data_IF_018251276882
#
_entry.id   IF_018251276882
#
_cell.length_a   1.000
_cell.length_b   1.000
_cell.length_c   1.000
_cell.angle_alpha   90.00
_cell.angle_beta   90.00
_cell.angle_gamma   90.00
#
_symmetry.space_group_name_H-M   'P 1'
#
loop_
_entity.id
_entity.type
_entity.pdbx_description
1 polymer ?
#
# COMPACT_ATOMS: atom_id res chain seq x y z
N UNK A 1 -14.86 4.10 4.00
CA UNK A 1 -16.03 3.03 4.65
C UNK A 1 -17.20 3.65 4.54
N UNK A 2 -17.56 4.82 4.59
CA UNK A 2 -19.34 5.07 4.75
C UNK A 2 -20.02 4.40 3.21
N UNK A 3 -19.38 5.16 2.20
CA UNK A 3 -19.94 4.53 0.94
C UNK A 3 -19.71 3.04 0.06
N UNK A 4 -19.16 2.51 1.05
CA UNK A 4 -18.76 0.87 0.92
C UNK A 4 -20.00 0.65 2.20
N UNK A 5 -20.54 1.07 3.23
CA UNK A 5 -21.71 0.92 3.85
C UNK A 5 -22.52 1.28 3.18
N UNK A 6 -22.59 1.98 2.99
CA UNK A 6 -23.84 2.53 2.34
C UNK A 6 -24.45 1.42 0.53
N UNK A 7 -23.03 1.50 0.14
CA UNK A 7 -23.29 0.45 -1.04
C UNK A 7 -24.00 -0.58 -0.79
N UNK A 8 -23.08 -1.29 0.30
CA UNK A 8 -23.67 -3.07 0.96
C UNK A 8 -25.41 -2.43 1.24
N UNK A 9 -25.39 -1.88 2.08
CA UNK A 9 -26.87 -1.61 2.37
C UNK A 9 -27.88 -1.61 1.40
N UNK A 10 -27.37 -0.48 0.22
CA UNK A 10 -28.57 -0.66 -0.61
C UNK A 10 -28.64 -1.81 -1.39
N UNK A 11 -27.64 -3.00 -1.58
CA UNK A 11 -27.59 -4.01 -2.49
C UNK A 11 -28.27 -5.50 -1.37
N UNK A 12 -27.53 -5.33 -0.43
CA UNK A 12 -27.90 -6.30 0.87
C UNK A 12 -29.00 -6.40 1.37
N UNK A 13 -29.19 -5.22 1.58
CA UNK A 13 -30.43 -5.00 2.50
C UNK A 13 -30.15 -5.47 3.56
N UNK A 14 -28.99 -5.38 4.33
CA UNK A 14 -28.19 -5.34 5.67
C UNK A 14 -27.01 -4.33 5.91
N UNK A 15 -27.14 -4.14 7.07
CA UNK A 15 -26.10 -3.25 7.58
C UNK A 15 -24.55 -4.13 7.73
N UNK A 16 -23.55 -3.80 7.21
CA UNK A 16 -22.05 -4.13 7.35
C UNK A 16 -22.20 -4.65 9.03
N UNK A 17 -21.48 -5.25 9.13
CA UNK A 17 -20.80 -5.75 10.30
C UNK A 17 -20.02 -5.78 11.01
N UNK A 18 -19.40 -4.79 11.39
CA UNK A 18 -18.18 -4.40 12.23
C UNK A 18 -18.07 -4.36 13.79
N UNK A 19 -18.39 -5.43 14.12
CA UNK A 19 -19.17 -4.96 15.84
C UNK A 19 -17.53 -4.82 16.55
N UNK A 20 -16.46 -5.85 16.13
CA UNK A 20 -15.28 -5.05 16.89
C UNK A 20 -14.51 -3.82 16.56
N UNK A 21 -14.58 -3.19 15.29
CA UNK A 21 -14.34 -2.14 14.76
C UNK A 21 -15.54 -1.12 15.24
N UNK A 22 -16.39 -1.50 15.92
CA UNK A 22 -16.93 -0.81 16.62
C UNK A 22 -16.69 0.03 18.01
N UNK A 23 -16.60 -1.44 18.94
CA UNK A 23 -15.95 -1.35 19.61
C UNK A 23 -14.40 -0.54 19.79
N UNK A 24 -13.65 -0.23 18.55
CA UNK A 24 -12.81 0.04 18.82
C UNK A 24 -12.64 1.71 18.15
N UNK A 25 -13.92 1.95 17.98
CA UNK A 25 -14.71 3.42 17.61
C UNK A 25 -14.34 3.88 16.25
N UNK A 26 -14.59 3.07 15.45
CA UNK A 26 -14.48 3.36 14.04
C UNK A 26 -15.97 3.83 13.43
N UNK A 27 -16.73 3.60 13.77
CA UNK A 27 -17.91 4.52 13.57
C UNK A 27 -18.43 5.90 14.07
N UNK A 28 -17.83 6.00 15.46
CA UNK A 28 -17.33 7.31 16.56
C UNK A 28 -16.74 8.04 15.52
N UNK A 29 -15.38 7.43 15.04
CA UNK A 29 -14.92 8.33 14.46
C UNK A 29 -15.41 9.14 12.53
N UNK A 30 -16.16 7.87 12.16
CA UNK A 30 -16.89 8.51 11.31
C UNK A 30 -18.05 9.44 11.18
N UNK A 31 -18.25 9.60 12.44
CA UNK A 31 -19.09 10.58 13.09
C UNK A 31 -18.35 11.86 13.42
N UNK A 32 -17.29 12.06 13.93
CA UNK A 32 -16.25 12.85 13.99
C UNK A 32 -15.98 13.67 12.68
N UNK A 33 -15.75 12.66 11.44
CA UNK A 33 -15.42 13.50 10.46
C UNK A 33 -16.62 13.95 9.87
N UNK A 34 -17.84 13.53 9.97
CA UNK A 34 -18.65 13.86 9.04
C UNK A 34 -20.36 14.42 9.26
N UNK A 35 -20.01 14.49 11.32
CA UNK A 35 -21.38 14.78 11.73
C UNK A 35 -22.28 13.91 11.45
N UNK A 36 -22.38 12.57 11.15
CA UNK A 36 -23.55 11.64 10.94
C UNK A 36 -22.91 10.18 10.49
N UNK A 37 -23.80 9.28 10.34
CA UNK A 37 -23.23 7.81 10.24
C UNK A 37 -23.99 7.62 8.96
N UNK A 38 -23.16 6.31 8.28
CA UNK A 38 -23.25 6.14 7.33
C UNK A 38 -24.68 5.38 7.03
N UNK A 39 -25.11 4.71 6.06
CA UNK A 39 -26.98 4.75 5.92
C UNK A 39 -26.46 2.95 6.15
N UNK A 40 -27.55 2.32 7.10
CA UNK A 40 -27.35 1.50 7.45
C UNK A 40 -26.54 1.22 9.08
N UNK A 41 -25.69 1.89 9.82
CA UNK A 41 -25.00 2.63 10.95
C UNK A 41 -25.50 3.29 11.27
N UNK A 42 -26.89 2.92 12.97
CA UNK A 42 -27.36 3.84 13.33
C UNK A 42 -26.25 4.97 14.58
N UNK A 43 -25.52 4.23 15.15
CA UNK A 43 -24.38 4.83 16.28
C UNK A 43 -22.74 4.41 16.49
N UNK A 44 -22.23 4.68 16.77
CA UNK A 44 -20.67 4.23 17.14
C UNK A 44 -20.81 3.74 18.82
N UNK A 45 -20.08 2.81 19.40
CA UNK A 45 -19.80 2.78 20.58
C UNK A 45 -19.88 3.50 21.70
N UNK A 46 -20.59 3.08 22.71
CA UNK A 46 -20.53 4.38 23.87
C UNK A 46 -19.65 4.70 25.20
N UNK A 47 -18.67 3.40 24.82
CA UNK A 47 -17.35 3.63 25.77
C UNK A 47 -16.23 2.77 24.56
N UNK A 48 -15.42 3.21 23.64
CA UNK A 48 -14.61 2.53 22.90
C UNK A 48 -13.96 2.91 23.57
N UNK A 49 -12.68 1.18 23.20
CA UNK A 49 -11.99 1.15 24.23
C UNK A 49 -10.60 1.23 23.31
N UNK A 50 -10.60 1.75 22.15
CA UNK A 50 -9.36 2.34 21.91
C UNK A 50 -9.09 3.73 21.84
N UNK A 51 -7.67 4.40 21.83
CA UNK A 51 -7.53 5.96 21.28
C UNK A 51 -8.16 5.51 19.80
N UNK A 52 -8.99 6.65 18.96
CA UNK A 52 -9.12 6.68 17.95
C UNK A 52 -9.04 8.71 16.96
N UNK A 53 -8.43 8.21 15.98
CA UNK A 53 -8.70 9.36 15.51
C UNK A 53 -8.52 9.31 13.93
N UNK A 54 -8.05 10.61 12.84
CA UNK A 54 -8.28 10.68 11.47
C UNK A 54 -6.40 11.24 11.51
N UNK A 55 -6.19 11.45 10.24
CA UNK A 55 -4.67 11.77 9.80
C UNK A 55 -5.30 12.31 8.10
N UNK A 56 -4.52 14.03 7.94
CA UNK A 56 -4.96 14.47 6.98
C UNK A 56 -3.32 13.73 5.71
N UNK A 57 -3.24 13.07 4.54
CA UNK A 57 -2.11 13.35 4.10
C UNK A 57 -1.00 14.35 3.62
N UNK A 58 -0.17 14.98 3.76
CA UNK A 58 0.82 16.33 3.00
C UNK A 58 1.65 15.85 2.17
N UNK A 59 1.95 14.79 1.81
CA UNK A 59 2.73 14.43 0.68
C UNK A 59 1.55 14.93 -0.77
N UNK A 60 2.78 14.86 -1.78
CA UNK A 60 1.86 15.77 -2.80
C UNK A 60 1.46 14.23 -3.46
N UNK A 61 1.41 13.48 -3.57
CA UNK A 61 0.81 12.08 -4.68
C UNK A 61 -0.37 11.50 -3.16
N UNK A 62 -0.92 10.75 -3.97
CA UNK A 62 -2.01 9.65 -3.10
C UNK A 62 -2.06 8.35 -3.43
N UNK A 63 -0.61 7.74 -3.92
CA UNK A 63 -0.16 6.26 -4.18
C UNK A 63 0.18 5.63 -2.48
N UNK A 64 0.01 4.29 -2.74
CA UNK A 64 0.32 3.86 -1.90
C UNK A 64 2.21 4.18 -0.89
N UNK A 65 3.16 4.49 -2.26
CA UNK A 65 4.41 4.72 -1.48
C UNK A 65 4.14 6.31 -1.40
N UNK A 66 3.48 7.11 -1.23
CA UNK A 66 3.39 8.54 -0.99
C UNK A 66 2.88 8.51 0.88
N UNK A 67 1.49 7.52 0.91
CA UNK A 67 1.13 7.36 2.58
C UNK A 67 2.14 6.47 3.24
N UNK A 68 2.59 5.21 2.52
CA UNK A 68 3.36 4.53 3.27
C UNK A 68 5.11 5.37 3.84
N UNK A 69 5.42 6.23 2.72
CA UNK A 69 6.49 6.91 3.63
C UNK A 69 6.32 7.91 4.24
N UNK A 70 4.47 8.94 4.24
CA UNK A 70 4.48 9.99 5.48
C UNK A 70 3.95 8.79 6.59
N UNK A 71 3.35 7.89 7.02
CA UNK A 71 3.47 6.96 7.87
C UNK A 71 4.61 7.19 8.50
N UNK A 72 5.55 6.74 7.60
CA UNK A 72 6.88 6.30 8.33
C UNK A 72 7.69 7.52 8.40
N UNK A 73 7.37 8.54 8.24
CA UNK A 73 7.77 9.79 9.23
C UNK A 73 8.56 10.58 8.09
N UNK A 74 8.10 10.40 6.76
CA UNK A 74 9.19 10.67 5.38
C UNK A 74 8.51 11.26 4.35
N UNK A 75 7.29 12.49 4.98
CA UNK A 75 6.47 12.95 3.37
C UNK A 75 7.02 12.82 2.53
N UNK A 76 6.47 12.97 0.99
CA UNK A 76 6.92 12.89 -0.19
C UNK A 76 6.03 14.58 -0.32
N UNK A 77 7.31 15.50 -0.25
CA UNK A 77 7.12 16.75 -0.67
C UNK A 77 7.91 17.79 -2.06
N UNK A 78 8.01 16.83 -2.77
CA UNK A 78 8.37 17.04 -4.13
C UNK A 78 6.95 16.15 -4.76
N UNK A 79 7.34 17.02 -6.59
CA UNK A 79 6.09 16.65 -7.47
C UNK A 79 7.05 14.72 -7.68
N UNK A 80 5.68 14.18 -7.93
CA UNK A 80 6.12 13.18 -9.08
C UNK A 80 5.97 12.92 -10.06
N UNK A 81 6.69 12.11 -11.33
CA UNK A 81 6.54 12.26 -12.83
C UNK A 81 5.70 11.49 -13.13
N UNK A 82 4.08 11.84 -13.70
CA UNK A 82 3.00 11.72 -14.15
C UNK A 82 2.90 11.61 -16.08
N UNK A 83 2.68 10.28 -16.37
CA UNK A 83 2.86 10.45 -17.87
C UNK A 83 1.47 9.60 -18.61
N UNK A 84 0.27 10.68 -18.70
CA UNK A 84 -0.80 9.67 -19.40
C UNK A 84 -1.19 9.98 -20.33
N UNK A 85 -0.27 10.45 -21.29
CA UNK A 85 0.40 10.10 -22.78
C UNK A 85 1.09 9.19 -22.93
N UNK A 86 1.82 8.40 -22.07
CA UNK A 86 3.27 7.63 -22.22
C UNK A 86 4.40 8.36 -21.84
N UNK A 87 5.22 7.64 -21.80
CA UNK A 87 6.49 8.12 -21.01
C UNK A 87 7.58 9.43 -22.66
N UNK A 88 7.94 10.12 -21.94
CA UNK A 88 8.54 11.28 -23.22
C UNK A 88 9.34 10.60 -24.20
N UNK A 89 9.47 10.96 -25.37
CA UNK A 89 10.80 10.61 -26.73
C UNK A 89 12.05 10.28 -25.75
N UNK A 90 12.48 11.48 -24.87
CA UNK A 90 13.72 11.55 -24.55
C UNK A 90 14.07 10.37 -22.98
N UNK A 91 13.25 9.85 -22.15
CA UNK A 91 12.99 9.16 -21.86
C UNK A 91 13.30 7.31 -22.04
N UNK A 92 12.38 7.30 -23.50
CA UNK A 92 12.35 6.08 -23.74
C UNK A 92 14.24 5.81 -24.96
N UNK A 93 14.21 7.15 -25.21
CA UNK A 93 15.54 6.82 -26.31
C UNK A 93 17.27 6.95 -25.38
N UNK A 94 16.99 6.79 -24.34
CA UNK A 94 17.73 7.22 -23.31
C UNK A 94 17.84 5.75 -22.91
N UNK A 95 16.43 5.18 -22.28
CA UNK A 95 16.18 4.00 -21.70
C UNK A 95 16.64 2.87 -23.01
N UNK A 96 16.72 2.94 -24.39
CA UNK A 96 16.82 1.66 -25.28
C UNK A 96 18.61 2.34 -25.39
N UNK A 97 19.17 3.69 -25.48
CA UNK A 97 20.75 3.25 -25.38
C UNK A 97 21.39 3.36 -24.19
N UNK A 98 21.17 2.80 -23.22
CA UNK A 98 21.35 2.82 -21.60
C UNK A 98 21.05 1.16 -21.82
N UNK A 99 20.15 0.56 -22.23
CA UNK A 99 20.02 -1.11 -22.06
C UNK A 99 20.53 -1.64 -23.44
N UNK A 100 21.32 -0.73 -24.53
CA UNK A 100 21.22 -1.41 -25.70
C UNK A 100 20.51 -2.20 -26.51
N UNK A 101 18.96 -1.92 -25.91
CA UNK A 101 17.93 -2.78 -26.82
C UNK A 101 17.58 -2.01 -27.89
N UNK A 102 17.18 -2.75 -29.01
CA UNK A 102 16.54 -1.93 -30.28
C UNK A 102 15.42 -1.50 -30.67
N UNK A 103 14.45 -1.67 -29.89
CA UNK A 103 12.99 -0.85 -29.32
C UNK A 103 12.48 -1.33 -28.02
N UNK A 104 11.37 -0.89 -28.28
CA UNK A 104 10.31 -0.76 -27.18
C UNK A 104 9.19 -1.17 -27.86
N UNK A 105 7.64 -1.49 -27.50
CA UNK A 105 6.19 -1.99 -27.50
C UNK A 105 5.40 -1.05 -26.31
N UNK A 106 4.52 -0.83 -26.92
CA UNK A 106 3.35 0.28 -26.27
C UNK A 106 3.82 1.68 -25.62
N UNK A 107 4.59 2.32 -24.37
CA UNK A 107 4.44 3.38 -24.25
C UNK A 107 3.62 4.17 -23.99
N UNK A 108 2.41 3.82 -23.60
CA UNK A 108 1.25 4.09 -23.21
C UNK A 108 0.40 3.88 -21.43
N UNK A 109 -0.57 4.42 -21.28
CA UNK A 109 -1.21 4.23 -20.24
C UNK A 109 -2.31 2.99 -20.48
N UNK A 110 -1.82 1.95 -19.89
CA UNK A 110 -2.72 0.39 -19.86
C UNK A 110 -2.83 -0.49 -18.47
N UNK A 111 -3.60 -1.14 -19.06
CA UNK A 111 -4.10 -2.26 -17.74
C UNK A 111 -2.78 -3.75 -18.12
N UNK A 112 -2.27 -4.05 -17.47
CA UNK A 112 -1.02 -5.10 -17.48
C UNK A 112 -1.54 -6.42 -17.69
N UNK A 113 -3.08 -6.53 -17.60
CA UNK A 113 -3.24 -7.77 -18.48
C UNK A 113 -3.53 -7.67 -19.88
N UNK A 114 -3.94 -6.51 -20.58
CA UNK A 114 -4.16 -5.84 -21.60
C UNK A 114 -3.33 -5.63 -22.55
N UNK A 115 -2.37 -4.89 -21.68
CA UNK A 115 -1.01 -4.56 -23.17
C UNK A 115 -0.52 -6.20 -23.12
N UNK A 116 0.05 -7.16 -22.05
CA UNK A 116 0.12 -8.45 -22.63
C UNK A 116 -0.46 -9.51 -23.52
N UNK A 117 -1.91 -9.27 -23.50
CA UNK A 117 -2.54 -9.48 -24.93
C UNK A 117 -2.53 -8.64 -25.93
N UNK A 118 -2.67 -7.67 -26.20
CA UNK A 118 -2.12 -6.83 -27.12
C UNK A 118 -0.55 -7.04 -27.98
N UNK A 119 0.23 -6.98 -26.99
CA UNK A 119 1.53 -6.79 -27.30
C UNK A 119 2.50 -8.07 -26.85
N UNK A 120 2.04 -9.35 -26.34
CA UNK A 120 2.65 -9.97 -26.02
C UNK A 120 3.10 -10.97 -27.03
N UNK A 121 2.68 -11.11 -28.52
CA UNK A 121 2.97 -11.80 -29.83
C UNK A 121 4.05 -10.81 -30.24
N UNK A 122 4.00 -9.54 -30.28
CA UNK A 122 4.71 -8.95 -31.02
C UNK A 122 6.46 -8.83 -30.02
N UNK A 123 6.18 -8.86 -29.10
CA UNK A 123 7.09 -8.86 -27.65
C UNK A 123 7.89 -10.25 -28.01
N UNK A 124 7.83 -11.22 -28.18
CA UNK A 124 7.82 -12.39 -28.57
C UNK A 124 9.04 -12.59 -30.13
N UNK A 125 8.11 -11.75 -31.12
CA UNK A 125 8.72 -12.52 -32.41
C UNK A 125 9.93 -11.05 -32.22
N UNK A 126 9.90 -10.35 -31.73
CA UNK A 126 10.79 -8.78 -31.64
C UNK A 126 11.97 -8.56 -31.03
N UNK A 127 11.85 -9.31 -29.50
CA UNK A 127 12.57 -9.34 -28.55
C UNK A 127 12.44 -7.62 -27.58
N UNK A 128 11.16 -7.20 -28.01
CA UNK A 128 11.57 -5.47 -27.55
C UNK A 128 10.56 -5.69 -26.03
N UNK A 129 10.68 -5.18 -25.09
CA UNK A 129 10.17 -5.20 -23.44
C UNK A 129 8.95 -3.95 -24.27
N UNK A 130 8.02 -4.60 -23.04
CA UNK A 130 6.80 -3.65 -23.77
C UNK A 130 6.59 -3.02 -22.44
N UNK A 131 6.80 -1.74 -22.36
CA UNK A 131 7.22 -0.29 -21.60
C UNK A 131 5.33 0.35 -21.14
N UNK A 132 4.59 0.31 -20.18
CA UNK A 132 3.71 1.15 -19.91
C UNK A 132 3.86 1.87 -18.91
N UNK A 133 2.78 2.19 -18.72
CA UNK A 133 2.17 3.10 -17.28
C UNK A 133 0.97 3.36 -16.53
N UNK A 134 0.73 3.88 -15.98
CA UNK A 134 -0.62 3.91 -15.29
C UNK A 134 -1.51 5.18 -14.88
N UNK A 135 -2.29 5.32 -13.72
CA UNK A 135 -2.81 6.78 -13.62
C UNK A 135 -1.88 6.55 -12.57
N UNK A 136 -0.88 6.21 -11.42
CA UNK A 136 0.19 6.47 -10.89
C UNK A 136 1.53 6.44 -10.99
N UNK A 137 2.22 7.36 -10.77
CA UNK A 137 3.91 7.64 -10.91
C UNK A 137 4.59 6.05 -11.34
N UNK A 138 4.31 5.30 -12.23
CA UNK A 138 5.03 3.89 -12.53
C UNK A 138 5.42 3.95 -13.49
N UNK A 139 6.71 3.14 -13.87
CA UNK A 139 7.17 3.35 -15.28
C UNK A 139 7.30 1.30 -15.27
N UNK A 140 6.46 0.63 -16.23
CA UNK A 140 6.30 -0.69 -16.33
C UNK A 140 7.06 -1.10 -17.09
N UNK A 141 7.59 -2.60 -16.88
CA UNK A 141 8.69 -3.08 -18.55
C UNK A 141 7.90 -4.60 -18.26
N UNK A 142 6.79 -4.85 -18.71
CA UNK A 142 6.56 -6.23 -19.15
C UNK A 142 7.39 -7.28 -20.66
N UNK A 143 7.62 -8.49 -19.95
CA UNK A 143 8.35 -9.70 -20.69
C UNK A 143 8.25 -11.00 -20.55
N UNK A 144 8.46 -11.68 -21.32
CA UNK A 144 8.00 -13.34 -21.56
C UNK A 144 9.39 -13.38 -20.95
N UNK A 145 9.14 -14.63 -19.53
CA UNK A 145 10.53 -14.59 -19.04
C UNK A 145 11.39 -15.48 -20.01
N UNK A 146 10.82 -16.26 -20.78
CA UNK A 146 11.76 -17.11 -21.72
C UNK A 146 12.37 -16.97 -22.92
N UNK A 147 11.79 -16.10 -23.52
CA UNK A 147 11.95 -15.28 -24.83
C UNK A 147 12.74 -14.04 -24.52
N UNK A 148 12.45 -13.21 -23.52
CA UNK A 148 13.50 -11.83 -23.11
C UNK A 148 14.45 -12.34 -21.82
N UNK A 149 14.12 -13.45 -20.67
CA UNK A 149 15.24 -13.94 -20.02
C UNK A 149 14.43 -12.78 -18.51
N UNK A 150 14.30 -13.62 -17.67
CA UNK A 150 13.96 -12.83 -16.23
C UNK A 150 14.78 -11.51 -15.51
N UNK A 151 16.16 -12.55 -16.17
CA UNK A 151 17.27 -11.76 -15.40
C UNK A 151 17.54 -10.13 -16.42
N UNK A 152 17.23 -10.71 -17.97
CA UNK A 152 17.32 -9.38 -18.53
C UNK A 152 16.12 -8.18 -18.13
N UNK A 153 15.14 -8.70 -18.17
CA UNK A 153 14.07 -8.34 -17.61
C UNK A 153 14.66 -7.45 -16.52
N UNK A 154 14.87 -7.90 -14.80
CA UNK A 154 15.98 -7.42 -13.72
C UNK A 154 17.02 -6.12 -13.80
N UNK A 155 17.61 -6.52 -15.13
CA UNK A 155 18.86 -5.37 -15.49
C UNK A 155 18.20 -4.10 -16.24
N UNK A 156 16.68 -4.08 -17.62
CA UNK A 156 16.42 -3.23 -17.77
C UNK A 156 15.72 -2.78 -16.76
N UNK A 157 14.90 -3.18 -15.96
CA UNK A 157 14.45 -2.51 -14.83
C UNK A 157 15.00 -1.25 -13.80
N UNK A 158 16.20 -2.36 -13.40
CA UNK A 158 17.58 -1.67 -12.61
C UNK A 158 18.05 -0.25 -13.29
N UNK A 159 18.21 -0.45 -15.04
CA UNK A 159 18.59 0.73 -15.84
C UNK A 159 17.51 1.77 -15.98
N UNK A 160 16.54 1.71 -16.01
CA UNK A 160 14.89 2.39 -15.84
C UNK A 160 14.86 3.17 -14.98
N UNK A 161 15.44 2.08 -13.94
CA UNK A 161 15.05 2.94 -12.33
C UNK A 161 16.31 4.57 -12.04
N UNK A 162 17.10 3.90 -12.43
CA UNK A 162 18.72 5.35 -12.38
C UNK A 162 17.75 6.02 -13.37
N UNK A 163 17.59 5.73 -14.41
CA UNK A 163 16.82 7.06 -15.49
C UNK A 163 15.32 7.63 -14.81
N UNK A 164 14.84 6.65 -14.11
CA UNK A 164 13.56 7.37 -13.51
C UNK A 164 13.53 8.41 -12.55
N UNK A 165 14.65 8.00 -12.05
CA UNK A 165 15.22 9.30 -10.63
C UNK A 165 15.28 10.07 -11.37
N UNK A 166 15.58 10.26 -12.27
CA UNK A 166 15.84 12.22 -13.38
C UNK A 166 14.76 12.55 -13.19
N UNK A 167 13.20 11.70 -13.41
CA UNK A 167 12.10 12.45 -13.56
C UNK A 167 11.46 12.13 -12.55
N UNK A 168 11.83 11.52 -11.12
CA UNK A 168 10.97 11.37 -9.89
C UNK A 168 9.57 10.29 -10.39
N UNK A 169 9.63 10.04 -10.97
CA UNK A 169 9.09 8.74 -11.03
C UNK A 169 9.13 7.79 -10.09
N UNK A 170 7.60 7.16 -9.11
CA UNK A 170 8.00 6.75 -7.88
C UNK A 170 8.01 5.35 -8.10
N UNK A 171 8.24 4.35 -8.66
CA UNK A 171 8.36 2.78 -8.95
C UNK A 171 8.48 2.21 -10.06
N UNK A 172 9.36 1.62 -10.73
CA UNK A 172 9.59 0.79 -12.11
C UNK A 172 9.03 -0.40 -11.24
N UNK A 173 8.50 -0.99 -12.27
CA UNK A 173 8.02 -2.51 -12.04
C UNK A 173 8.15 -3.54 -12.81
N UNK A 174 8.68 -4.71 -12.73
CA UNK A 174 9.01 -5.25 -13.96
C UNK A 174 7.83 -6.63 -13.23
N UNK A 175 7.04 -6.88 -14.43
CA UNK A 175 5.89 -7.60 -15.00
C UNK A 175 6.41 -8.92 -16.13
N UNK A 176 7.25 -9.91 -15.21
CA UNK A 176 7.48 -10.92 -15.95
C UNK A 176 5.88 -11.88 -16.20
N UNK A 177 5.88 -12.36 -17.97
CA UNK A 177 4.61 -13.26 -18.15
C UNK A 177 5.16 -14.67 -18.72
N UNK A 178 4.20 -15.37 -18.73
CA UNK A 178 4.14 -16.77 -19.41
C UNK A 178 3.25 -16.77 -20.36
N UNK A 179 3.11 -18.30 -21.34
CA UNK A 179 2.24 -18.51 -22.32
C UNK A 179 2.57 -18.29 -23.65
N UNK A 180 1.76 -18.99 -24.74
CA UNK A 180 1.81 -19.03 -25.77
C UNK A 180 1.47 -18.05 -26.63
N UNK A 181 0.48 -17.19 -26.54
CA UNK A 181 -0.57 -17.15 -27.04
C UNK A 181 -1.30 -15.76 -26.34
N UNK A 182 -2.08 -14.83 -26.81
CA UNK A 182 -3.15 -13.84 -26.17
C UNK A 182 -3.73 -14.46 -25.25
N UNK A 183 -4.13 -15.62 -25.44
CA UNK A 183 -5.68 -16.38 -24.26
C UNK A 183 -5.26 -17.00 -23.47
N UNK A 184 -3.82 -16.96 -23.02
CA UNK A 184 -3.01 -18.37 -22.01
C UNK A 184 -1.92 -16.88 -21.66
N UNK A 185 -1.79 -15.83 -22.11
CA UNK A 185 -0.62 -15.04 -21.46
C UNK A 185 -1.03 -14.67 -20.06
N UNK A 186 0.23 -14.83 -19.25
CA UNK A 186 -0.29 -14.99 -17.63
C UNK A 186 1.18 -14.23 -16.86
N UNK A 187 1.01 -13.39 -16.42
CA UNK A 187 1.91 -12.33 -15.66
C UNK A 187 2.26 -13.51 -13.99
N UNK A 188 3.43 -13.51 -13.89
CA UNK A 188 3.96 -14.53 -12.96
C UNK A 188 3.95 -13.57 -11.11
N UNK A 189 4.88 -14.85 -10.69
CA UNK A 189 4.95 -14.15 -9.10
C UNK A 189 6.21 -13.35 -9.02
N UNK A 190 7.41 -13.16 -10.20
CA UNK A 190 8.79 -12.82 -10.38
C UNK A 190 8.44 -11.61 -10.18
N UNK A 191 7.48 -11.14 -9.98
CA UNK A 191 7.34 -9.36 -10.34
C UNK A 191 8.60 -8.79 -9.13
N UNK A 192 8.82 -8.05 -9.58
CA UNK A 192 9.79 -6.97 -8.90
C UNK A 192 9.60 -5.45 -8.77
N UNK A 193 9.77 -4.62 -7.59
CA UNK A 193 9.49 -3.30 -8.09
C UNK A 193 10.14 -2.67 -7.28
N UNK A 194 10.88 -1.59 -8.08
CA UNK A 194 12.21 -0.77 -7.44
C UNK A 194 11.95 0.64 -7.62
N UNK A 195 11.46 1.12 -6.03
CA UNK A 195 11.10 1.99 -5.76
C UNK A 195 12.16 3.32 -5.36
N UNK A 196 11.79 4.44 -6.08
CA UNK A 196 12.93 5.81 -5.22
C UNK A 196 13.18 6.13 -4.34
N UNK A 197 14.17 6.51 -3.84
CA UNK A 197 14.86 6.47 -2.53
C UNK A 197 13.93 7.54 -2.28
N UNK A 198 13.48 7.66 -0.38
CA UNK A 198 13.38 9.25 -0.50
C UNK A 198 14.13 9.63 0.65
N UNK A 199 14.17 11.02 0.51
CA UNK A 199 15.20 12.05 0.81
C UNK A 199 15.45 11.70 2.67
N UNK A 200 14.25 11.51 3.61
CA UNK A 200 14.47 11.38 4.51
C UNK A 200 14.36 9.88 5.36
N UNK A 201 15.04 9.95 6.05
CA UNK A 201 15.50 8.46 6.64
C UNK A 201 13.76 7.87 7.32
N UNK A 202 13.68 7.53 7.76
CA UNK A 202 12.12 6.15 7.80
C UNK A 202 12.47 5.94 9.35
N UNK A 203 11.01 5.68 10.16
CA UNK A 203 10.84 4.92 11.76
C UNK A 203 11.58 3.53 11.40
N UNK A 204 11.82 3.04 10.37
CA UNK A 204 11.65 1.29 9.82
C UNK A 204 13.12 1.73 10.27
N UNK A 205 14.16 2.73 9.42
CA UNK A 205 16.00 2.91 9.45
C UNK A 205 15.96 2.96 10.97
N UNK A 206 15.51 4.31 11.68
CA UNK A 206 15.55 4.15 12.86
C UNK A 206 15.97 3.33 14.29
N UNK A 207 14.60 2.17 13.99
CA UNK A 207 14.57 0.78 14.48
C UNK A 207 15.19 0.13 14.24
N UNK A 208 15.74 -0.13 12.86
CA UNK A 208 16.98 -1.16 12.74
C UNK A 208 18.62 -0.37 13.39
N UNK A 209 18.72 0.72 12.92
CA UNK A 209 19.74 1.29 13.75
C UNK A 209 19.78 1.31 14.85
N UNK A 210 18.75 1.10 16.29
CA UNK A 210 18.82 1.16 17.44
C UNK A 210 18.87 -0.34 17.87
N UNK A 211 19.08 -1.36 16.88
CA UNK A 211 19.11 -2.54 16.91
C UNK A 211 17.58 -3.29 17.35
N UNK A 212 16.60 -2.57 17.50
CA UNK A 212 15.41 -2.96 16.82
C UNK A 212 14.69 -4.03 15.85
N UNK A 213 13.90 -4.76 15.89
CA UNK A 213 13.33 -5.67 14.88
C UNK A 213 12.17 -5.15 14.18
N UNK A 214 12.50 -5.28 12.78
CA UNK A 214 11.70 -4.28 12.12
C UNK A 214 11.14 -6.11 10.88
N UNK A 215 9.72 -6.36 11.33
CA UNK A 215 9.41 -7.18 10.66
C UNK A 215 8.18 -7.11 9.37
N UNK A 216 8.95 -6.86 8.25
CA UNK A 216 7.61 -6.62 6.96
C UNK A 216 7.34 -7.91 6.74
N UNK A 217 5.72 -7.76 6.49
CA UNK A 217 4.70 -8.76 5.90
C UNK A 217 4.38 -8.31 4.74
N UNK A 218 4.34 -9.07 3.70
CA UNK A 218 3.28 -8.79 2.15
C UNK A 218 4.44 -7.48 1.76
N UNK A 219 3.45 -6.56 1.46
CA UNK A 219 4.36 -5.98 0.52
C UNK A 219 5.36 -4.59 0.78
N UNK A 220 5.40 -4.29 2.55
CA UNK A 220 6.11 -3.67 3.08
C UNK A 220 7.65 -3.36 2.89
N UNK A 221 8.36 -4.76 2.61
CA UNK A 221 9.39 -4.75 2.00
C UNK A 221 9.39 -4.09 0.64
N UNK A 222 8.96 -4.09 0.00
CA UNK A 222 9.30 -3.50 -1.71
C UNK A 222 8.81 -1.90 -1.47
N UNK A 223 7.48 -1.85 -0.68
CA UNK A 223 6.90 -0.36 -0.69
C UNK A 223 8.27 0.22 -0.15
N UNK A 224 9.24 0.10 0.90
CA UNK A 224 10.29 0.86 1.48
C UNK A 224 11.40 0.16 0.89
N UNK A 225 11.66 -0.58 -0.02
CA UNK A 225 12.72 -1.13 -0.98
C UNK A 225 14.11 -2.12 0.05
N UNK A 226 13.85 -2.42 0.89
CA UNK A 226 13.65 -3.06 2.30
C UNK A 226 14.28 -2.10 2.72
N UNK A 227 14.49 -0.59 2.80
CA UNK A 227 15.30 0.18 3.81
C UNK A 227 14.83 -0.02 5.25
N UNK A 228 15.64 -0.27 6.36
CA UNK A 228 15.40 -0.24 8.12
C UNK A 228 14.70 -2.01 7.87
N UNK A 229 14.06 -2.39 6.93
CA UNK A 229 13.38 -3.97 7.06
C UNK A 229 14.77 -5.03 7.45
N UNK A 230 14.67 -6.03 8.96
CA UNK A 230 15.94 -6.54 9.34
C UNK A 230 15.05 -7.84 9.05
N UNK A 231 13.62 -7.90 8.84
CA UNK A 231 13.11 -9.44 8.39
C UNK A 231 12.07 -9.57 7.18
N UNK A 232 12.09 -9.91 6.16
CA UNK A 232 10.92 -10.03 5.73
C UNK A 232 9.92 -11.06 5.44
N UNK A 233 9.01 -11.50 5.34
CA UNK A 233 7.55 -12.29 5.43
C UNK A 233 6.73 -12.32 4.07
N UNK A 234 7.06 -13.42 3.21
CA UNK A 234 6.45 -13.12 1.78
C UNK A 234 5.22 -13.63 2.31
N UNK A 235 3.97 -13.28 1.87
CA UNK A 235 2.31 -13.15 2.54
C UNK A 235 1.73 -12.79 1.27
N UNK A 236 0.83 -13.36 0.84
CA UNK A 236 -0.41 -13.17 -0.01
C UNK A 236 -1.73 -13.53 0.27
N UNK A 237 -2.56 -12.78 0.05
CA UNK A 237 -4.00 -12.42 -0.48
C UNK A 237 -4.45 -12.37 1.66
N UNK A 238 -5.32 -12.31 2.06
CA UNK A 238 -6.36 -11.42 3.11
C UNK A 238 -6.12 -12.60 4.22
N UNK A 239 -6.17 -13.25 4.11
CA UNK A 239 -6.22 -14.62 5.52
C UNK A 239 -4.41 -14.76 5.67
N UNK A 240 -3.62 -15.21 4.52
CA UNK A 240 -2.62 -15.40 4.96
C UNK A 240 -1.61 -14.57 5.34
N UNK A 241 -2.06 -13.27 4.94
CA UNK A 241 -1.41 -11.57 5.73
C UNK A 241 -1.72 -12.04 7.17
N UNK A 242 -3.24 -11.96 7.47
CA UNK A 242 -3.52 -11.99 8.79
C UNK A 242 -2.54 -13.55 9.57
N UNK A 243 -2.57 -14.36 9.00
CA UNK A 243 -2.40 -15.72 9.85
C UNK A 243 -0.73 -15.73 9.99
N UNK A 244 0.31 -14.97 9.19
CA UNK A 244 1.31 -14.46 9.12
C UNK A 244 1.49 -13.44 10.36
N UNK A 245 0.72 -12.03 9.91
CA UNK A 245 1.09 -11.18 10.85
C UNK A 245 0.54 -11.78 12.39
N UNK A 246 -0.12 -12.61 12.90
CA UNK A 246 -0.40 -13.25 14.09
C UNK A 246 0.78 -14.01 14.88
N UNK A 247 1.41 -14.71 13.59
CA UNK A 247 2.68 -15.73 13.95
C UNK A 247 3.60 -14.62 14.51
N UNK A 248 3.98 -13.56 13.45
CA UNK A 248 5.14 -12.94 13.76
C UNK A 248 5.01 -12.02 14.82
N UNK A 249 3.60 -11.58 15.42
CA UNK A 249 3.30 -10.61 16.55
C UNK A 249 4.02 -11.93 17.82
N UNK A 250 3.42 -12.81 17.94
CA UNK A 250 4.06 -14.23 18.71
C UNK A 250 5.21 -14.26 18.76
N UNK A 251 6.09 -14.06 17.84
CA UNK A 251 7.47 -14.23 17.70
C UNK A 251 8.45 -13.50 17.64
N UNK A 252 8.10 -12.26 17.77
CA UNK A 252 8.56 -10.73 17.68
C UNK A 252 9.22 -10.42 19.01
N UNK A 253 10.70 -10.27 19.30
CA UNK A 253 11.28 -9.95 20.55
C UNK A 253 10.89 -8.54 20.81
N UNK A 254 11.48 -8.10 22.01
CA UNK A 254 11.06 -7.39 22.42
C UNK A 254 11.85 -5.65 21.49
N UNK A 255 10.87 -4.83 21.59
CA UNK A 255 11.34 -3.68 20.57
C UNK A 255 11.42 -4.28 19.17
N UNK A 256 10.25 -4.26 18.84
CA UNK A 256 9.89 -4.68 17.57
C UNK A 256 8.91 -4.06 16.97
N UNK A 257 8.88 -3.59 15.66
CA UNK A 257 7.73 -3.09 14.60
C UNK A 257 7.69 -4.41 13.87
N UNK A 258 6.00 -4.95 13.85
CA UNK A 258 5.74 -5.76 13.18
C UNK A 258 4.73 -5.14 12.45
N UNK A 259 5.02 -5.32 10.66
CA UNK A 259 4.20 -4.44 10.05
C UNK A 259 3.81 -4.93 8.65
N UNK A 260 2.53 -4.93 8.42
CA UNK A 260 2.16 -5.72 7.46
C UNK A 260 0.99 -5.04 7.00
N UNK A 261 0.91 -4.94 5.29
CA UNK A 261 0.07 -4.71 4.43
C UNK A 261 -0.38 -5.42 4.03
N UNK A 262 -2.04 -5.38 4.47
CA UNK A 262 -3.46 -5.93 3.96
C UNK A 262 -3.98 -5.07 2.41
N UNK A 263 -2.73 -5.09 1.19
CA UNK A 263 -3.19 -4.98 -0.20
C UNK A 263 -4.63 -5.55 -0.44
N UNK A 264 -4.88 -6.10 -0.31
CA UNK A 264 -6.14 -6.57 -1.04
C UNK A 264 -7.59 -6.04 -1.14
N UNK A 265 -7.42 -5.29 -0.01
CA UNK A 265 -8.48 -3.92 -0.27
C UNK A 265 -8.19 -2.80 -1.45
N UNK A 266 -7.37 -2.54 -1.39
CA UNK A 266 -7.23 -2.02 -2.60
C UNK A 266 -6.95 -2.96 -3.83
N UNK A 267 -6.11 -3.73 -3.90
CA UNK A 267 -5.94 -4.73 -5.46
C UNK A 267 -7.09 -5.42 -5.89
N UNK A 268 -8.07 -6.22 -4.79
CA UNK A 268 -9.01 -6.97 -5.46
C UNK A 268 -10.39 -6.41 -5.49
N UNK A 269 -10.66 -5.52 -4.78
CA UNK A 269 -12.02 -4.28 -4.21
C UNK A 269 -11.77 -2.96 -4.75
N UNK A 270 -11.23 -2.12 -4.36
CA UNK A 270 -11.00 -0.98 -4.52
C UNK A 270 -10.59 -0.69 -5.76
N UNK A 271 -9.61 -0.93 -6.71
CA UNK A 271 -8.97 -0.44 -8.23
C UNK A 271 -10.09 -1.46 -9.31
N UNK A 272 -11.11 -2.64 -8.52
CA UNK A 272 -11.78 -3.49 -9.20
C UNK A 272 -13.35 -2.72 -9.18
N UNK A 273 -13.67 -1.76 -8.42
CA UNK A 273 -14.71 -0.97 -8.20
C UNK A 273 -15.54 -1.96 -7.86
N UNK A 274 -15.22 -3.13 -6.59
CA UNK A 274 -16.40 -3.80 -6.25
C UNK A 274 -16.31 -3.55 -4.93
N UNK A 275 -17.27 -2.55 -4.55
CA UNK A 275 -18.04 -2.05 -2.88
C UNK A 275 -18.30 -3.36 -2.44
N UNK A 276 -19.10 -4.60 -2.89
CA UNK A 276 -19.65 -5.58 -1.76
C UNK A 276 -18.86 -6.59 -1.83
N UNK A 277 -17.29 -7.25 -2.70
CA UNK A 277 -16.26 -7.61 -1.92
C UNK A 277 -15.72 -7.00 -0.85
N UNK A 278 -15.44 -5.54 -1.48
CA UNK A 278 -14.87 -4.75 -0.10
C UNK A 278 -15.58 -5.19 1.10
N UNK A 279 -16.65 -4.80 1.29
CA UNK A 279 -17.69 -5.01 2.66
C UNK A 279 -17.30 -6.37 3.32
N UNK A 280 -17.67 -7.51 2.33
CA UNK A 280 -17.51 -8.77 2.94
C UNK A 280 -16.25 -8.76 3.29
N UNK A 281 -14.96 -8.38 2.28
CA UNK A 281 -13.50 -8.10 2.95
C UNK A 281 -13.44 -7.70 4.36
N UNK A 282 -13.88 -6.66 4.96
CA UNK A 282 -14.12 -5.63 5.94
C UNK A 282 -14.59 -6.75 6.94
N UNK A 283 -15.95 -7.45 6.73
CA UNK A 283 -16.35 -8.00 7.51
C UNK A 283 -15.62 -9.48 7.97
N UNK A 284 -14.93 -9.71 7.16
CA UNK A 284 -13.75 -11.27 7.17
C UNK A 284 -13.14 -10.55 8.20
N UNK A 285 -12.38 -9.04 7.71
CA UNK A 285 -11.27 -8.85 8.86
C UNK A 285 -11.67 -8.38 10.18
N UNK A 286 -12.58 -8.24 10.48
CA UNK A 286 -13.47 -7.94 11.32
C UNK A 286 -13.76 -8.57 12.59
N UNK A 287 -14.36 -9.90 12.09
CA UNK A 287 -14.32 -11.89 12.59
C UNK A 287 -12.89 -11.92 13.21
N UNK A 288 -11.61 -11.54 12.44
CA UNK A 288 -10.43 -12.03 12.83
C UNK A 288 -10.08 -11.12 14.13
N UNK A 289 -9.92 -9.82 14.43
CA UNK A 289 -9.60 -9.08 15.70
C UNK A 289 -9.78 -9.05 16.67
N UNK A 290 -10.93 -10.32 17.18
CA UNK A 290 -10.59 -10.96 18.56
C UNK A 290 -9.51 -11.37 18.56
N UNK A 291 -8.86 -12.66 17.87
CA UNK A 291 -7.93 -13.19 17.55
C UNK A 291 -6.29 -12.40 18.00
N UNK A 292 -6.28 -11.47 17.13
CA UNK A 292 -5.60 -10.23 17.37
C UNK A 292 -5.20 -9.65 18.60
N UNK A 293 -6.26 -9.52 18.87
CA UNK A 293 -6.56 -8.56 20.30
C UNK A 293 -6.26 -9.29 21.38
N UNK A 294 -6.55 -10.82 21.29
CA UNK A 294 -5.91 -12.04 23.02
C UNK A 294 -4.57 -12.00 22.90
N UNK A 295 -3.83 -12.07 21.89
CA UNK A 295 -2.23 -11.96 21.37
C UNK A 295 -1.12 -10.99 22.33
N UNK A 296 -1.98 -10.03 22.17
CA UNK A 296 -1.37 -8.71 22.56
C UNK A 296 -1.10 -8.54 24.11
N UNK A 297 0.53 -8.56 24.53
CA UNK A 297 0.86 -8.38 25.47
C UNK A 297 0.58 -7.16 26.50
N UNK A 298 0.61 -6.61 27.71
CA UNK A 298 0.81 -5.48 28.03
C UNK A 298 1.15 -3.93 27.84
N UNK A 299 2.39 -4.33 27.34
CA UNK A 299 3.39 -3.24 26.60
C UNK A 299 3.51 -3.12 25.33
N UNK A 300 2.59 -4.10 24.42
CA UNK A 300 2.12 -3.80 23.27
C UNK A 300 0.79 -2.81 22.70
N UNK A 301 1.61 -2.50 21.45
CA UNK A 301 0.37 -1.35 20.91
C UNK A 301 -0.15 -1.61 19.73
N UNK A 302 -0.98 -2.01 19.25
CA UNK A 302 -1.56 -2.18 18.08
C UNK A 302 -2.06 -0.84 17.27
N UNK A 303 -1.84 -0.61 15.80
CA UNK A 303 -2.33 0.60 15.37
C UNK A 303 -2.60 0.04 14.25
N UNK A 304 -4.27 0.07 13.34
CA UNK A 304 -5.00 0.64 12.81
C UNK A 304 -4.63 1.27 11.79
N UNK A 305 -4.29 1.62 10.64
CA UNK A 305 -4.92 2.50 9.59
C UNK A 305 -4.87 2.04 8.42
N UNK A 306 -5.05 3.17 7.15
CA UNK A 306 -4.58 3.28 5.78
C UNK A 306 -3.96 3.82 5.20
N UNK A 307 -3.33 4.14 4.00
CA UNK A 307 -1.98 4.82 3.54
C UNK A 307 -2.86 5.92 2.31
N UNK A 308 -4.24 5.56 2.27
CA UNK A 308 -4.80 6.56 1.16
C UNK A 308 -6.28 6.28 1.16
N UNK A 309 -7.03 7.11 0.42
CA UNK A 309 -8.94 5.84 -0.12
C UNK A 309 -8.50 5.55 -1.19
N UNK A 310 -9.60 4.46 -1.35
CA UNK A 310 -9.49 3.63 -3.09
C UNK A 310 -11.16 3.79 -3.08
N UNK A 311 -11.73 4.30 -2.85
CA UNK A 311 -13.64 4.21 -2.85
C UNK A 311 -14.10 3.18 -4.21
N UNK A 312 -14.42 2.14 -3.39
CA UNK A 312 -15.30 1.07 -5.16
C UNK A 312 -16.39 1.57 -5.69
N UNK A 313 -16.88 2.70 -5.43
CA UNK A 313 -17.78 3.32 -5.87
C UNK A 313 -17.51 4.67 -6.33
N UNK A 314 -16.41 4.97 -6.73
CA UNK A 314 -16.22 6.32 -7.23
C UNK A 314 -16.10 6.21 -8.83
N UNK A 315 -15.75 6.96 -9.75
CA UNK A 315 -15.43 6.99 -11.12
C UNK A 315 -14.41 6.54 -11.13
N UNK A 316 -13.64 6.10 -12.15
CA UNK A 316 -12.45 5.48 -13.36
C UNK A 316 -12.09 4.64 -12.04
N UNK A 317 -10.49 4.45 -12.52
CA UNK A 317 -10.11 2.92 -11.50
C UNK A 317 -8.94 3.36 -10.54
N UNK A 318 -8.80 4.61 -10.27
CA UNK A 318 -7.59 5.13 -9.54
C UNK A 318 -7.75 5.49 -8.17
N UNK A 319 -6.94 5.71 -7.38
CA UNK A 319 -7.09 5.86 -5.74
C UNK A 319 -7.97 7.59 -5.55
N UNK A 320 -8.28 7.45 -4.19
CA UNK A 320 -9.14 8.82 -4.23
C UNK A 320 -8.33 9.43 -2.55
N UNK A 321 -8.23 10.34 -2.28
CA UNK A 321 -7.46 11.51 -1.49
C UNK A 321 -8.67 11.38 -0.24
N UNK A 322 -8.27 11.10 0.53
CA UNK A 322 -9.67 10.35 1.64
C UNK A 322 -8.49 10.40 2.71
N UNK A 323 -9.37 11.01 4.19
CA UNK A 323 -8.19 11.35 5.57
C UNK A 323 -8.62 9.55 5.97
N UNK A 324 -7.38 9.17 6.33
CA UNK A 324 -6.89 8.05 6.97
C UNK A 324 -7.80 7.58 8.33
N UNK A 325 -8.04 6.62 8.72
CA UNK A 325 -8.49 6.49 10.30
C UNK A 325 -6.79 6.41 10.73
N UNK A 326 -6.55 6.26 12.16
CA UNK A 326 -5.71 6.14 13.39
C UNK A 326 -6.42 5.67 14.50
N UNK A 327 -6.39 4.01 14.93
CA UNK A 327 -7.56 3.69 15.82
C UNK A 327 -5.72 2.71 16.48
N UNK A 328 -5.93 3.11 18.05
CA UNK A 328 -4.62 2.35 18.86
C UNK A 328 -5.25 1.89 20.02
N UNK A 329 -4.80 0.75 19.59
CA UNK A 329 -5.08 -0.53 20.88
C UNK A 329 -3.91 -0.80 22.07
N UNK A 330 -4.38 -0.58 22.93
CA UNK A 330 -3.34 -1.23 24.04
C UNK A 330 -2.40 0.11 24.98
N UNK A 331 -1.65 0.28 25.29
CA UNK A 331 -1.19 1.20 25.76
C UNK A 331 -1.10 2.94 25.66
N UNK A 332 -2.25 3.12 25.62
CA UNK A 332 -3.34 4.43 25.32
C UNK A 332 -4.16 4.52 25.36
N UNK A 333 -4.41 6.02 26.08
CA UNK A 333 -5.72 6.37 26.98
C UNK A 333 -6.98 6.40 25.43
N UNK A 334 -8.15 5.68 25.68
CA UNK A 334 -9.11 5.27 24.92
C UNK A 334 -9.87 6.94 24.73
N UNK A 335 -10.51 7.06 23.73
CA UNK A 335 -11.11 8.05 23.56
C UNK A 335 -10.62 8.93 22.07
N UNK A 336 -11.31 9.53 21.94
CA UNK A 336 -11.38 10.49 20.15
C UNK A 336 -10.11 11.61 21.06
N UNK A 337 -8.75 12.08 19.67
CA UNK A 337 -7.63 12.77 20.02
C UNK A 337 -8.21 13.69 18.84
N UNK A 338 -7.80 15.21 18.89
CA UNK A 338 -7.94 15.73 17.52
C UNK A 338 -7.31 15.54 16.41
N UNK A 339 -7.56 15.90 14.69
CA UNK A 339 -7.17 15.27 13.68
C UNK A 339 -5.80 15.51 13.77
N UNK A 340 -4.92 14.42 13.32
CA UNK A 340 -3.66 14.63 12.87
C UNK A 340 -3.48 15.11 11.56
N UNK A 341 -2.59 16.29 11.64
CA UNK A 341 -2.29 16.69 10.62
C UNK A 341 -1.24 16.53 9.36
N UNK A 342 -0.44 15.14 9.82
CA UNK A 342 0.25 14.52 8.75
C UNK A 342 -0.06 13.13 9.54
N UNK A 343 0.14 12.27 8.45
CA UNK A 343 0.68 10.83 8.73
C UNK A 343 1.55 10.26 9.08
N UNK A 344 2.35 11.33 9.34
CA UNK A 344 3.82 11.10 9.78
C UNK A 344 3.72 11.15 11.56
N UNK A 345 3.02 11.36 12.13
CA UNK A 345 2.22 11.41 13.59
C UNK A 345 2.60 9.95 13.65
N UNK A 346 1.65 9.12 13.14
CA UNK A 346 1.85 7.54 13.23
C UNK A 346 3.41 7.46 13.87
N UNK A 347 4.27 7.19 12.70
CA UNK A 347 6.04 7.34 12.76
C UNK A 347 6.03 7.91 13.84
N UNK A 348 6.40 9.09 14.52
CA UNK A 348 6.65 9.48 15.53
C UNK A 348 6.01 8.92 17.06
N UNK A 349 4.86 8.47 17.09
CA UNK A 349 4.42 7.84 17.92
C UNK A 349 5.25 6.26 18.18
N UNK A 350 5.41 5.40 16.92
CA UNK A 350 6.18 4.18 17.43
C UNK A 350 6.88 4.14 17.96
N UNK A 351 8.10 5.22 17.06
CA UNK A 351 9.25 5.16 17.62
C UNK A 351 9.69 5.80 18.65
N UNK A 352 9.17 6.92 19.44
CA UNK A 352 8.46 7.29 20.59
C UNK A 352 8.29 6.56 21.74
N UNK A 353 7.50 5.60 21.24
CA UNK A 353 7.45 4.41 21.98
C UNK A 353 8.21 3.20 22.57
N UNK A 354 8.56 3.41 21.41
CA UNK A 354 10.28 2.32 21.14
C UNK A 354 11.04 2.86 21.78
N UNK A 355 11.23 4.04 22.10
CA UNK A 355 12.40 4.64 22.90
C UNK A 355 13.53 4.54 22.11
N UNK A 356 13.31 4.90 20.34
CA UNK A 356 14.51 5.11 19.36
C UNK A 356 14.29 6.23 18.91
N UNK A 357 15.36 6.98 18.11
CA UNK A 357 15.84 7.95 17.17
C UNK A 357 14.06 8.90 16.48
N UNK A 358 13.68 9.94 16.96
CA UNK A 358 12.08 10.60 16.42
C UNK A 358 13.00 10.65 14.89
N UNK A 359 11.74 10.45 14.06
CA UNK A 359 11.68 11.08 12.58
C UNK A 359 11.89 12.34 12.43
N UNK A 360 11.76 12.83 11.65
CA UNK A 360 12.42 14.12 11.02
C UNK A 360 10.86 14.77 11.33
N UNK A 361 9.74 14.61 10.74
CA UNK A 361 8.04 14.77 10.66
C UNK A 361 7.04 13.98 11.63
N UNK A 362 6.02 14.86 11.84
CA UNK A 362 4.93 14.58 12.76
C UNK A 362 5.75 14.45 14.01
N UNK A 363 4.31 14.84 14.82
CA UNK A 363 4.04 14.84 16.49
C UNK A 363 3.79 13.53 17.03
N UNK A 364 4.02 12.48 17.96
CA UNK A 364 3.36 11.93 18.92
C UNK A 364 2.26 12.27 19.09
N UNK A 365 1.13 10.82 19.37
CA UNK A 365 -0.38 11.31 19.04
C UNK A 365 -0.63 11.11 20.90
N UNK A 366 0.18 10.32 21.85
CA UNK A 366 0.29 10.12 23.09
C UNK A 366 1.65 10.21 23.78
#
# INVERSE_FOLDING_TARGET
>A
MGNIAKHYFDTKNKAISLPNFKKLGLFNLYHEIHKSYPKGIEKGDENPSSLYTYAKEVSTGKSTFCGHMEIAGAPVDYELGYYPNGFDKEIIERFLKETGLKGVLGNCVASGTKIIEDLGEEHIKTGYPIIYTSADSVFQIAAHEEHFGLDNLYKACEIARKICDDYNVATVIARPFLGDNPSNFKRTTNRHDYTITSKYKTMLENIAEDKGEVIAIGKIRDIYDGKGVTKAVKAAGLCDIFDKFINEINLAPQKSLVFANFVNFDMDFGHRRNPIGYGEALEYFDTRLPELLNILKPDDILIFTADHGCDPTFKGTDHTREFIPVIIVGNAKAGFVNRRETFSDIGQTIVKYLGVKPVQFGKAIF
#
